data_IF_430600106127
#
_entry.id   IF_430600106127
#
_cell.length_a   1.000
_cell.length_b   1.000
_cell.length_c   1.000
_cell.angle_alpha   90.00
_cell.angle_beta   90.00
_cell.angle_gamma   90.00
#
_symmetry.space_group_name_H-M   'P 1'
#
loop_
_entity.id
_entity.type
_entity.pdbx_description
1 polymer ?
#
# COMPACT_ATOMS: atom_id res chain seq x y z
N UNK A 1 -60.26 -44.13 32.55
CA UNK A 1 -59.54 -43.03 31.92
C UNK A 1 -57.87 -44.16 31.60
N UNK A 2 -58.08 -44.17 30.21
CA UNK A 2 -56.74 -44.84 29.44
C UNK A 2 -55.97 -43.81 29.50
N UNK A 3 -54.24 -44.55 30.05
CA UNK A 3 -53.50 -43.77 30.55
C UNK A 3 -52.48 -43.28 29.74
N UNK A 4 -51.59 -42.77 29.51
CA UNK A 4 -50.12 -42.78 29.09
C UNK A 4 -49.66 -43.46 27.81
N UNK A 5 -50.41 -44.60 27.55
CA UNK A 5 -50.49 -45.21 26.63
C UNK A 5 -50.98 -44.72 25.01
N UNK A 6 -51.83 -43.34 25.80
CA UNK A 6 -52.64 -42.82 24.13
C UNK A 6 -51.85 -41.42 24.15
N UNK A 7 -50.44 -40.69 24.78
CA UNK A 7 -49.81 -39.87 24.81
C UNK A 7 -48.55 -39.77 24.29
N UNK A 8 -48.56 -39.57 22.77
CA UNK A 8 -47.47 -39.43 21.77
C UNK A 8 -47.36 -38.46 21.69
N UNK A 9 -46.41 -37.74 22.42
CA UNK A 9 -45.64 -36.84 22.47
C UNK A 9 -44.28 -36.62 21.77
N UNK A 10 -44.26 -37.06 20.79
CA UNK A 10 -42.73 -37.47 19.68
C UNK A 10 -42.58 -36.07 19.45
N UNK A 11 -41.96 -35.19 20.32
CA UNK A 11 -41.80 -34.12 20.20
C UNK A 11 -40.41 -33.79 19.28
N UNK A 12 -40.18 -33.86 18.45
CA UNK A 12 -38.46 -34.17 17.82
C UNK A 12 -38.23 -32.77 17.13
N UNK A 13 -37.74 -31.90 18.35
CA UNK A 13 -37.27 -30.89 17.88
C UNK A 13 -36.12 -31.02 17.56
N UNK A 14 -35.59 -30.68 16.48
CA UNK A 14 -33.86 -30.89 15.14
C UNK A 14 -34.38 -29.55 14.92
N UNK A 15 -33.39 -28.73 15.14
CA UNK A 15 -32.70 -26.89 14.51
C UNK A 15 -31.58 -27.59 14.74
N UNK A 16 -30.89 -27.22 13.12
CA UNK A 16 -29.71 -27.16 12.89
C UNK A 16 -29.53 -26.15 11.60
N UNK A 17 -29.27 -24.95 11.78
CA UNK A 17 -28.82 -24.11 11.38
C UNK A 17 -27.42 -24.21 10.78
N UNK A 18 -26.86 -23.59 9.93
CA UNK A 18 -25.49 -23.13 9.56
C UNK A 18 -25.36 -22.58 8.36
N UNK A 19 -24.54 -21.50 8.43
CA UNK A 19 -24.12 -20.38 7.88
C UNK A 19 -22.77 -19.96 7.62
N UNK A 20 -22.34 -20.60 6.34
CA UNK A 20 -20.95 -20.25 5.95
C UNK A 20 -21.16 -19.29 4.77
N UNK A 21 -20.52 -17.94 5.04
CA UNK A 21 -20.68 -17.36 4.08
C UNK A 21 -19.23 -17.06 3.77
N UNK A 22 -18.52 -17.33 2.34
CA UNK A 22 -17.28 -16.83 1.73
C UNK A 22 -17.49 -16.32 0.77
N UNK A 23 -17.24 -14.87 0.53
CA UNK A 23 -16.68 -14.03 -0.74
C UNK A 23 -15.63 -14.17 -1.56
N UNK A 24 -14.97 -15.02 -2.04
CA UNK A 24 -13.87 -15.01 -2.94
C UNK A 24 -14.00 -14.11 -4.10
N UNK A 25 -12.70 -13.35 -4.57
CA UNK A 25 -12.99 -12.57 -5.67
C UNK A 25 -11.53 -12.90 -6.40
N UNK A 26 -11.51 -13.15 -7.37
CA UNK A 26 -10.53 -13.38 -8.59
C UNK A 26 -10.14 -12.32 -9.18
N UNK A 27 -8.55 -12.09 -8.62
CA UNK A 27 -7.82 -11.19 -9.42
C UNK A 27 -6.71 -11.46 -10.52
N UNK A 28 -7.12 -10.60 -11.64
CA UNK A 28 -6.07 -11.37 -12.90
C UNK A 28 -4.47 -11.11 -11.97
N UNK A 29 -4.12 -12.09 -12.80
CA UNK A 29 -2.68 -12.40 -12.42
C UNK A 29 -1.42 -11.39 -13.08
N UNK A 30 -0.76 -10.45 -12.17
CA UNK A 30 0.21 -10.51 -13.16
C UNK A 30 1.43 -11.30 -14.25
N UNK A 31 1.70 -10.51 -15.38
CA UNK A 31 2.52 -11.38 -16.33
C UNK A 31 4.21 -11.23 -15.65
N UNK A 32 4.53 -12.58 -15.15
CA UNK A 32 5.51 -13.24 -14.53
C UNK A 32 6.72 -12.80 -15.12
N UNK A 33 7.02 -12.32 -16.41
CA UNK A 33 7.96 -11.56 -17.55
C UNK A 33 8.59 -10.45 -16.84
N UNK A 34 7.33 -9.59 -16.89
CA UNK A 34 7.03 -8.25 -16.45
C UNK A 34 7.47 -7.64 -14.97
N UNK A 35 8.47 -6.66 -15.22
CA UNK A 35 9.05 -5.94 -13.78
C UNK A 35 7.78 -5.56 -13.05
N UNK A 36 7.04 -5.85 -11.93
CA UNK A 36 6.06 -4.83 -11.70
C UNK A 36 6.49 -3.88 -11.31
N UNK A 37 5.73 -2.57 -11.31
CA UNK A 37 6.03 -1.33 -11.70
C UNK A 37 5.63 -1.09 -10.15
N UNK A 38 6.55 -0.51 -9.50
CA UNK A 38 6.69 0.34 -7.95
C UNK A 38 5.99 1.45 -7.72
N UNK A 39 5.34 1.84 -6.79
CA UNK A 39 4.51 3.16 -6.62
C UNK A 39 6.08 4.14 -6.55
N UNK A 40 6.92 4.13 -6.25
CA UNK A 40 8.42 4.83 -6.69
C UNK A 40 8.92 5.14 -7.34
N UNK A 41 8.81 3.95 -8.65
CA UNK A 41 9.22 4.24 -9.64
C UNK A 41 8.73 5.63 -10.41
N UNK A 42 8.20 5.83 -10.38
CA UNK A 42 7.91 7.44 -10.78
C UNK A 42 8.16 8.87 -10.05
N UNK A 43 8.85 8.30 -8.77
CA UNK A 43 9.33 9.88 -8.21
C UNK A 43 10.78 9.55 -7.62
N UNK A 44 11.62 10.67 -6.85
CA UNK A 44 12.76 10.35 -6.54
C UNK A 44 12.69 11.65 -5.28
N UNK A 45 13.48 11.11 -4.23
CA UNK A 45 13.25 12.40 -2.95
C UNK A 45 13.75 13.85 -3.89
N UNK A 46 12.75 14.86 -3.17
CA UNK A 46 12.82 16.12 -3.42
C UNK A 46 14.41 16.45 -2.77
N UNK A 47 15.00 17.34 -3.70
CA UNK A 47 15.94 18.35 -3.07
C UNK A 47 16.20 19.04 -1.48
N UNK A 48 17.26 19.64 -1.20
CA UNK A 48 17.17 20.52 -0.01
C UNK A 48 16.48 21.72 -0.44
N UNK A 49 16.82 22.31 -1.27
CA UNK A 49 16.30 23.21 -1.58
C UNK A 49 14.40 22.86 -2.13
N UNK A 50 14.32 22.18 -2.95
CA UNK A 50 12.85 21.62 -3.19
C UNK A 50 11.96 21.73 -2.12
N UNK A 51 12.58 21.07 -0.86
CA UNK A 51 11.39 20.69 0.37
C UNK A 51 11.74 22.47 1.01
N UNK A 52 12.81 23.07 1.25
CA UNK A 52 12.55 24.43 2.22
C UNK A 52 11.93 25.31 1.33
N UNK A 53 12.16 25.92 -0.42
CA UNK A 53 11.63 26.58 -0.54
C UNK A 53 10.32 26.33 -1.39
N UNK A 54 9.85 25.29 -1.66
CA UNK A 54 8.50 24.67 -2.59
C UNK A 54 7.96 23.30 -1.81
N UNK A 55 8.21 23.84 -0.46
CA UNK A 55 7.29 22.46 0.72
C UNK A 55 7.17 21.25 -0.14
N UNK A 56 8.12 20.40 -1.20
CA UNK A 56 7.79 19.36 -1.98
C UNK A 56 8.10 18.59 -1.53
N UNK A 57 8.24 16.95 -1.01
CA UNK A 57 9.00 15.86 -0.65
C UNK A 57 9.19 14.74 -1.58
N UNK A 58 8.66 15.11 -2.56
CA UNK A 58 8.85 14.16 -3.66
C UNK A 58 8.76 14.83 -5.30
N UNK A 59 9.72 14.58 -6.44
CA UNK A 59 9.42 15.02 -7.32
C UNK A 59 9.66 14.07 -8.86
N UNK A 60 9.16 14.14 -9.49
CA UNK A 60 9.38 13.51 -10.94
C UNK A 60 10.19 12.71 -11.56
N UNK A 61 10.53 11.68 -11.44
CA UNK A 61 11.91 11.70 -11.68
C UNK A 61 12.14 11.91 -13.42
N UNK A 62 10.93 11.83 -14.27
CA UNK A 62 10.56 12.19 -15.69
C UNK A 62 11.02 13.95 -15.87
N UNK A 63 11.12 14.72 -15.08
CA UNK A 63 10.96 16.20 -15.46
C UNK A 63 12.51 16.52 -16.37
N UNK A 64 12.37 16.42 -17.61
CA UNK A 64 13.49 17.67 -18.16
C UNK A 64 14.45 18.41 -17.54
N UNK A 65 13.65 19.45 -17.11
CA UNK A 65 14.09 20.57 -16.47
C UNK A 65 14.96 20.24 -15.05
N UNK A 66 14.50 19.21 -14.54
CA UNK A 66 15.35 18.71 -13.31
C UNK A 66 16.88 17.79 -14.04
N UNK A 67 16.44 17.15 -15.00
CA UNK A 67 17.33 16.13 -15.68
C UNK A 67 18.63 17.52 -16.20
N UNK A 68 17.99 18.64 -16.40
CA UNK A 68 19.05 19.78 -17.26
C UNK A 68 19.75 20.06 -15.87
N UNK A 69 19.04 19.98 -14.99
CA UNK A 69 19.81 21.09 -13.63
C UNK A 69 21.05 20.33 -12.87
N UNK A 70 20.03 18.85 -13.03
CA UNK A 70 21.23 17.83 -12.25
C UNK A 70 22.63 17.78 -13.25
N UNK A 71 22.04 18.19 -14.64
CA UNK A 71 23.72 17.90 -15.39
C UNK A 71 24.20 19.26 -15.19
N UNK A 72 23.53 20.32 -14.69
CA UNK A 72 24.38 21.58 -14.70
C UNK A 72 24.90 21.65 -13.35
N UNK A 73 25.49 20.66 -12.61
CA UNK A 73 25.63 20.68 -11.16
C UNK A 73 24.83 22.02 -10.41
N UNK A 74 23.64 22.16 -10.75
CA UNK A 74 22.69 23.47 -10.32
C UNK A 74 22.02 22.63 -8.79
N UNK A 75 21.92 21.56 -9.00
CA UNK A 75 21.47 20.57 -7.73
C UNK A 75 22.40 19.85 -7.27
N UNK A 76 22.76 19.67 -6.30
CA UNK A 76 23.52 18.90 -5.19
C UNK A 76 23.03 17.47 -5.54
N UNK A 77 23.90 16.32 -6.03
CA UNK A 77 23.40 14.65 -5.81
C UNK A 77 22.33 14.36 -4.40
N UNK A 78 21.43 13.39 -4.34
CA UNK A 78 20.71 13.36 -3.21
C UNK A 78 21.45 12.03 -2.82
N UNK A 79 22.53 12.11 -1.79
CA UNK A 79 23.16 11.14 -0.62
C UNK A 79 22.20 10.32 -0.62
N UNK A 80 22.30 8.73 -1.44
CA UNK A 80 22.23 7.64 -1.01
C UNK A 80 19.89 7.59 -0.67
N UNK A 81 19.20 6.83 -0.72
CA UNK A 81 17.78 6.83 -0.91
C UNK A 81 17.88 6.33 0.78
N UNK A 82 18.49 7.42 1.81
CA UNK A 82 17.93 7.93 2.88
C UNK A 82 16.18 8.91 2.92
N UNK A 83 15.11 7.91 3.00
CA UNK A 83 14.09 8.42 3.51
C UNK A 83 14.23 9.40 4.46
N UNK A 84 14.43 10.27 4.14
CA UNK A 84 14.12 11.67 5.57
C UNK A 84 15.27 13.22 4.91
N UNK A 85 14.67 14.21 4.91
CA UNK A 85 15.76 15.67 5.21
C UNK A 85 16.35 15.94 6.01
N UNK A 86 17.51 15.36 6.23
CA UNK A 86 18.53 15.81 7.40
C UNK A 86 19.37 17.12 7.05
N UNK A 87 19.06 18.12 8.41
CA UNK A 87 20.12 19.55 8.50
C UNK A 87 21.19 19.27 8.73
N UNK A 88 21.91 18.90 7.54
CA UNK A 88 23.18 18.74 8.12
C UNK A 88 23.95 19.88 8.88
N UNK A 89 24.12 19.31 10.37
CA UNK A 89 24.47 20.39 11.34
C UNK A 89 25.88 20.78 10.95
N UNK A 90 26.76 22.39 10.58
CA UNK A 90 28.01 22.02 10.87
C UNK A 90 28.43 21.11 11.68
N UNK A 91 29.70 20.81 10.88
CA UNK A 91 30.53 19.48 11.82
C UNK A 91 31.77 20.84 11.94
N UNK A 92 31.57 21.07 13.24
CA UNK A 92 32.75 22.47 13.33
C UNK A 92 34.15 21.45 13.61
#
# INVERSE_FOLDING_TARGET
VLGSLFSSKAYQRRETDLVIIVTPYLVKPVDPSKKMVEPTDGTQPASNSDYFLNNTEEVKASDPNRALAMADGRVTQPAAPTAGHFLDLPKD
#
